data_IF_592357561609
#
_entry.id   IF_592357561609
#
_cell.length_a   1.000
_cell.length_b   1.000
_cell.length_c   1.000
_cell.angle_alpha   90.00
_cell.angle_beta   90.00
_cell.angle_gamma   90.00
#
_symmetry.space_group_name_H-M   'P 1'
#
loop_
_entity.id
_entity.type
_entity.pdbx_description
1 polymer ?
#
# COMPACT_ATOMS: atom_id res chain seq x y z
N UNK A 1 -51.50 3.43 -30.44
CA UNK A 1 -51.28 4.02 -28.66
C UNK A 1 -51.71 2.88 -27.94
N UNK A 2 -50.41 2.42 -27.79
CA UNK A 2 -50.26 2.33 -26.07
C UNK A 2 -49.20 1.09 -25.81
N UNK A 3 -47.91 1.93 -25.01
CA UNK A 3 -46.75 1.42 -23.94
C UNK A 3 -47.14 0.81 -23.33
N UNK A 4 -45.84 -0.76 -23.38
CA UNK A 4 -45.95 -1.31 -21.95
C UNK A 4 -44.17 -1.46 -22.26
N UNK A 5 -43.45 -0.71 -21.59
CA UNK A 5 -42.63 -0.68 -20.68
C UNK A 5 -41.78 -2.28 -20.71
N UNK A 6 -40.30 -1.52 -21.32
CA UNK A 6 -39.34 -2.10 -20.85
C UNK A 6 -38.85 -2.87 -19.11
N UNK A 7 -39.27 -3.84 -19.06
CA UNK A 7 -38.73 -4.42 -17.86
C UNK A 7 -37.17 -4.07 -17.32
N UNK A 8 -36.88 -2.66 -16.56
CA UNK A 8 -35.70 -2.56 -15.61
C UNK A 8 -35.53 -3.94 -14.60
N UNK A 9 -34.70 -4.34 -15.12
CA UNK A 9 -33.74 -5.30 -14.60
C UNK A 9 -33.24 -4.93 -12.95
N UNK A 10 -34.50 -4.96 -11.95
CA UNK A 10 -34.22 -4.10 -10.42
C UNK A 10 -32.75 -5.13 -10.09
N UNK A 11 -32.18 -3.96 -9.47
CA UNK A 11 -30.24 -3.79 -9.04
C UNK A 11 -30.37 -4.12 -7.80
N UNK A 12 -31.43 -4.24 -7.04
CA UNK A 12 -32.27 -3.78 -5.82
C UNK A 12 -32.04 -4.94 -5.13
N UNK A 13 -31.53 -6.75 -5.64
CA UNK A 13 -31.96 -7.74 -5.16
C UNK A 13 -30.33 -8.28 -4.75
N UNK A 14 -29.39 -7.98 -4.40
CA UNK A 14 -27.82 -8.40 -3.51
C UNK A 14 -28.36 -8.47 -2.15
N UNK A 15 -29.16 -9.14 -1.18
CA UNK A 15 -29.05 -9.17 0.06
C UNK A 15 -27.79 -8.26 0.58
N UNK A 16 -28.35 -7.83 1.74
CA UNK A 16 -27.29 -7.09 2.71
C UNK A 16 -26.06 -8.16 3.31
N UNK A 17 -24.84 -8.01 3.00
CA UNK A 17 -23.86 -8.53 3.72
C UNK A 17 -24.27 -8.95 5.23
N UNK A 18 -24.14 -9.93 5.87
CA UNK A 18 -24.67 -10.86 6.64
C UNK A 18 -24.07 -9.82 8.07
N UNK A 19 -24.72 -9.40 8.66
CA UNK A 19 -24.31 -8.59 10.14
C UNK A 19 -23.08 -9.24 10.99
N UNK A 20 -23.52 -10.79 11.10
CA UNK A 20 -22.07 -11.37 11.52
C UNK A 20 -20.82 -11.49 10.55
N UNK A 21 -20.76 -11.28 9.42
CA UNK A 21 -19.80 -11.12 8.40
C UNK A 21 -19.34 -9.34 8.74
N UNK A 22 -20.04 -8.72 8.57
CA UNK A 22 -19.61 -7.52 8.87
C UNK A 22 -19.18 -6.96 10.21
N UNK A 23 -19.55 -7.61 11.25
CA UNK A 23 -18.83 -7.65 12.55
C UNK A 23 -17.61 -8.44 12.59
N UNK A 24 -17.37 -9.60 11.96
CA UNK A 24 -16.07 -10.50 12.11
C UNK A 24 -15.00 -9.45 10.99
N UNK A 25 -15.36 -8.83 9.99
CA UNK A 25 -14.59 -8.03 9.26
C UNK A 25 -13.85 -6.61 10.34
N UNK A 26 -14.72 -5.99 10.83
CA UNK A 26 -14.93 -4.80 11.27
C UNK A 26 -13.57 -4.95 12.82
N UNK A 27 -14.27 -6.14 13.29
CA UNK A 27 -12.90 -6.49 14.58
C UNK A 27 -11.56 -7.07 14.16
N UNK A 28 -11.52 -7.47 12.67
CA UNK A 28 -10.02 -8.04 12.43
C UNK A 28 -9.37 -6.75 11.26
N UNK A 29 -10.25 -5.57 11.07
CA UNK A 29 -9.55 -4.37 10.80
C UNK A 29 -8.70 -3.54 11.55
N UNK A 30 -10.17 -3.48 13.02
CA UNK A 30 -9.37 -2.90 14.26
C UNK A 30 -7.96 -3.32 14.85
N UNK A 31 -8.20 -4.84 14.85
CA UNK A 31 -6.57 -5.19 15.27
C UNK A 31 -5.72 -5.38 14.24
N UNK A 32 -5.77 -5.05 13.23
CA UNK A 32 -5.19 -5.08 12.18
C UNK A 32 -4.07 -3.68 12.16
N UNK A 33 -5.41 -3.23 12.21
CA UNK A 33 -4.85 -1.38 12.70
C UNK A 33 -3.94 -0.89 13.81
N UNK A 34 -4.43 -1.60 15.30
CA UNK A 34 -3.72 -1.52 16.14
C UNK A 34 -2.23 -1.83 16.50
N UNK A 35 -2.33 -3.24 15.40
CA UNK A 35 -0.98 -3.71 15.76
C UNK A 35 -0.03 -3.10 14.75
N UNK A 36 -0.03 -2.67 13.48
CA UNK A 36 0.16 -1.34 12.59
C UNK A 36 0.68 -0.27 13.44
N UNK A 37 -0.43 0.42 14.31
CA UNK A 37 0.14 1.68 14.99
C UNK A 37 0.86 1.22 16.04
N UNK A 38 0.84 0.24 16.44
CA UNK A 38 1.90 0.01 17.87
C UNK A 38 3.24 -0.52 16.50
N UNK A 39 3.18 -0.91 15.78
CA UNK A 39 4.39 -1.30 15.03
C UNK A 39 5.05 0.03 14.37
N UNK A 40 4.54 1.14 14.60
CA UNK A 40 4.90 2.02 14.04
C UNK A 40 4.96 3.16 15.26
N UNK A 41 4.42 3.11 16.17
CA UNK A 41 5.09 3.69 17.32
C UNK A 41 6.09 3.14 17.94
N UNK A 42 6.60 1.88 18.14
CA UNK A 42 7.48 0.88 18.67
C UNK A 42 8.85 0.83 17.71
N UNK A 43 9.73 1.89 18.45
CA UNK A 43 11.14 2.56 17.96
C UNK A 43 12.29 1.60 18.10
N UNK A 44 12.61 0.37 18.13
CA UNK A 44 13.92 -0.35 17.78
C UNK A 44 14.08 -1.65 17.61
N UNK A 45 13.93 -1.98 16.34
CA UNK A 45 14.13 -3.07 16.24
C UNK A 45 14.79 -2.87 14.44
N UNK A 46 15.39 -2.27 14.63
CA UNK A 46 16.66 -2.34 13.33
C UNK A 46 17.97 -3.17 13.86
N UNK A 47 17.99 -4.60 13.46
CA UNK A 47 18.95 -5.72 13.69
C UNK A 47 19.49 -5.62 12.70
N UNK A 48 20.49 -5.59 11.81
CA UNK A 48 20.99 -5.96 10.63
C UNK A 48 21.35 -4.98 9.53
N UNK A 49 21.31 -3.64 9.34
CA UNK A 49 21.87 -2.63 8.92
C UNK A 49 22.69 -1.54 9.73
N UNK A 50 23.47 -1.36 9.09
CA UNK A 50 24.82 -0.24 9.70
C UNK A 50 24.54 0.94 10.08
N UNK A 51 23.43 1.42 9.65
CA UNK A 51 22.49 2.69 10.28
C UNK A 51 21.04 2.77 10.51
N UNK A 52 20.46 3.32 11.66
CA UNK A 52 18.64 2.78 12.00
C UNK A 52 18.23 3.59 10.61
N UNK A 53 17.64 3.15 9.74
CA UNK A 53 16.47 3.94 8.49
C UNK A 53 15.13 3.74 9.05
N UNK A 54 15.02 5.30 9.01
CA UNK A 54 13.84 5.14 9.70
C UNK A 54 12.32 4.51 8.99
N UNK A 55 11.46 4.50 9.83
CA UNK A 55 9.70 3.49 8.98
C UNK A 55 9.76 4.19 7.89
N UNK A 56 9.53 5.66 7.89
CA UNK A 56 8.82 6.70 7.14
C UNK A 56 9.90 6.68 6.00
N UNK A 57 11.33 6.56 6.13
CA UNK A 57 11.78 6.51 5.30
C UNK A 57 11.74 5.66 4.17
N UNK A 58 11.40 4.33 4.51
CA UNK A 58 11.44 2.76 3.94
C UNK A 58 10.12 3.01 3.31
N UNK A 59 9.15 3.44 4.02
CA UNK A 59 7.75 3.71 3.55
C UNK A 59 7.42 4.65 1.68
N UNK A 60 9.03 5.60 1.88
CA UNK A 60 9.20 6.38 0.69
C UNK A 60 9.70 5.37 -0.29
N UNK A 61 10.51 4.92 -0.51
CA UNK A 61 11.40 3.65 -0.88
C UNK A 61 10.31 2.29 -1.18
N UNK A 62 9.78 2.25 -0.84
CA UNK A 62 7.91 1.42 -1.33
C UNK A 62 7.33 1.95 -2.26
N UNK A 63 6.66 3.29 -1.92
CA UNK A 63 5.96 3.88 -2.69
C UNK A 63 6.71 4.25 -3.98
N UNK A 64 8.08 4.54 -4.04
CA UNK A 64 8.52 4.86 -5.28
C UNK A 64 8.69 3.24 -5.93
N UNK A 65 8.96 2.57 -5.46
CA UNK A 65 8.98 0.98 -6.24
C UNK A 65 7.96 0.76 -7.04
N UNK A 66 6.56 1.08 -6.27
CA UNK A 66 5.49 0.82 -6.46
C UNK A 66 5.08 1.87 -7.50
N UNK A 67 5.18 3.14 -7.77
CA UNK A 67 4.57 3.89 -8.67
C UNK A 67 5.48 3.57 -9.87
N UNK A 68 7.03 2.89 -10.02
CA UNK A 68 7.75 2.56 -11.21
C UNK A 68 7.66 0.77 -11.79
N UNK A 69 6.60 0.21 -11.28
CA UNK A 69 6.02 -0.93 -11.66
C UNK A 69 4.95 -0.68 -12.23
N UNK A 70 4.23 0.44 -12.10
CA UNK A 70 3.17 1.03 -12.32
C UNK A 70 3.45 1.93 -14.01
N UNK A 71 3.58 1.13 -14.94
CA UNK A 71 4.10 1.18 -16.52
C UNK A 71 3.47 3.08 -16.99
N UNK A 72 4.50 3.84 -16.86
CA UNK A 72 4.13 5.19 -17.11
C UNK A 72 3.92 6.19 -16.86
N UNK A 73 3.79 6.18 -15.31
CA UNK A 73 4.01 7.50 -14.37
C UNK A 73 5.01 7.57 -13.30
N UNK A 74 5.26 9.29 -13.79
CA UNK A 74 6.46 9.68 -13.54
C UNK A 74 6.01 9.96 -11.52
N UNK A 75 6.68 9.25 -10.94
CA UNK A 75 6.90 9.21 -9.26
C UNK A 75 6.94 10.76 -8.73
N UNK A 76 5.92 11.07 -8.25
CA UNK A 76 6.12 12.57 -7.86
C UNK A 76 5.84 12.33 -6.23
N UNK A 77 6.58 13.52 -5.30
CA UNK A 77 6.27 13.86 -4.00
C UNK A 77 5.25 13.61 -3.81
N UNK A 78 3.97 14.04 -4.68
CA UNK A 78 2.14 14.23 -4.70
C UNK A 78 2.07 12.56 -4.54
N UNK A 79 2.61 11.36 -5.77
CA UNK A 79 2.25 10.29 -5.93
C UNK A 79 2.66 9.99 -4.12
N UNK A 80 3.97 10.12 -3.69
CA UNK A 80 4.26 9.39 -2.16
C UNK A 80 3.29 10.12 -1.30
N UNK A 81 2.88 11.52 -1.19
CA UNK A 81 2.18 11.95 -0.47
C UNK A 81 0.18 10.94 -0.75
N UNK A 82 -0.20 10.93 -1.31
CA UNK A 82 -1.64 9.97 -2.07
C UNK A 82 -1.59 8.82 -1.65
N UNK A 83 -0.31 7.84 -1.97
CA UNK A 83 0.08 6.88 -1.20
C UNK A 83 0.30 5.98 0.22
N UNK A 84 1.03 7.57 0.71
CA UNK A 84 1.56 7.50 2.29
C UNK A 84 -0.03 7.75 2.87
N UNK A 85 -0.68 8.14 2.32
CA UNK A 85 -2.04 9.11 3.49
C UNK A 85 -1.30 9.94 3.99
N UNK A 86 -0.83 10.94 3.70
CA UNK A 86 -0.07 11.97 4.75
C UNK A 86 -0.10 13.31 3.85
N UNK A 87 0.19 14.10 4.93
CA UNK A 87 0.10 15.40 3.81
C UNK A 87 1.36 15.81 2.95
N UNK A 88 1.09 16.71 2.18
CA UNK A 88 2.65 17.14 1.03
C UNK A 88 3.74 17.54 1.89
N UNK A 89 3.60 18.28 2.98
CA UNK A 89 4.47 18.97 3.53
C UNK A 89 5.31 18.17 4.48
N UNK A 90 4.64 16.90 5.09
CA UNK A 90 5.00 15.68 5.72
C UNK A 90 5.57 15.03 4.58
N UNK A 91 5.20 14.87 3.57
CA UNK A 91 5.54 13.80 2.56
C UNK A 91 7.08 14.19 1.86
N UNK A 92 6.91 15.71 1.70
CA UNK A 92 8.28 16.42 1.14
C UNK A 92 9.27 15.90 1.90
N UNK A 93 9.29 16.65 3.78
CA UNK A 93 9.90 16.14 4.40
C UNK A 93 10.77 15.06 4.58
N UNK A 94 10.00 14.12 4.47
CA UNK A 94 10.10 12.38 4.47
C UNK A 94 11.30 11.90 2.94
N UNK A 95 10.31 12.50 1.77
CA UNK A 95 11.27 12.09 0.63
C UNK A 95 12.66 13.01 0.73
N UNK A 96 12.82 14.21 1.22
CA UNK A 96 14.42 14.56 1.55
C UNK A 96 15.04 13.71 2.28
N UNK A 97 14.49 13.01 3.34
CA UNK A 97 15.15 12.54 4.18
C UNK A 97 15.79 11.37 3.35
N UNK A 98 15.24 10.74 2.67
CA UNK A 98 15.12 9.08 1.41
C UNK A 98 15.75 9.62 0.57
N UNK A 99 16.56 11.09 0.34
CA UNK A 99 17.44 11.39 -0.93
C UNK A 99 18.19 11.91 -0.20
N UNK A 100 18.65 12.36 1.41
CA UNK A 100 19.98 12.56 2.05
C UNK A 100 20.67 11.31 2.20
N UNK A 101 19.46 10.34 2.71
CA UNK A 101 20.47 8.97 2.67
C UNK A 101 20.68 7.99 1.56
N UNK A 102 20.30 8.27 0.18
CA UNK A 102 20.92 7.74 -1.17
C UNK A 102 20.04 6.82 -0.87
N UNK A 103 18.83 6.65 -0.41
CA UNK A 103 17.96 5.51 -1.07
C UNK A 103 16.56 6.14 -2.09
N UNK A 104 16.84 7.54 -2.68
CA UNK A 104 16.09 7.98 -3.60
C UNK A 104 16.79 9.11 -4.27
N UNK A 105 16.75 9.23 -6.01
CA UNK A 105 17.42 10.41 -6.23
C UNK A 105 16.21 11.15 -7.18
N UNK A 106 16.27 12.29 -7.04
CA UNK A 106 15.71 13.89 -8.34
C UNK A 106 15.92 13.62 -9.62
N UNK A 107 15.16 13.11 -10.04
CA UNK A 107 14.74 13.40 -11.52
C UNK A 107 14.10 14.50 -12.48
N UNK A 108 14.51 14.76 -13.45
CA UNK A 108 13.45 15.73 -14.27
C UNK A 108 12.37 15.06 -14.74
N UNK A 109 11.09 15.11 -14.31
CA UNK A 109 9.79 14.28 -15.55
C UNK A 109 10.42 14.78 -16.82
N UNK A 110 9.90 13.29 -17.52
CA UNK A 110 10.16 13.19 -18.87
C UNK A 110 8.84 14.37 -19.31
N UNK A 111 7.91 14.56 -18.73
CA UNK A 111 6.47 14.95 -19.92
C UNK A 111 6.76 16.50 -19.01
N UNK A 112 7.11 16.72 -18.11
CA UNK A 112 7.33 18.18 -17.84
C UNK A 112 8.68 18.80 -16.46
N UNK A 113 9.91 19.43 -17.34
CA UNK A 113 10.66 19.46 -16.97
C UNK A 113 10.94 20.32 -15.62
N UNK A 114 9.27 20.88 -15.54
CA UNK A 114 9.58 22.08 -14.13
C UNK A 114 8.79 20.86 -13.36
N UNK A 115 8.70 19.51 -13.36
CA UNK A 115 8.16 18.76 -12.07
C UNK A 115 9.41 18.12 -11.74
N UNK A 116 9.89 17.76 -10.35
CA UNK A 116 10.53 16.49 -10.05
C UNK A 116 10.06 15.49 -9.83
N UNK A 117 10.70 14.07 -10.63
CA UNK A 117 10.24 13.19 -9.61
C UNK A 117 11.19 12.09 -9.15
N UNK A 118 11.12 10.87 -8.63
CA UNK A 118 11.48 10.25 -8.12
C UNK A 118 11.72 8.93 -8.17
N UNK A 119 13.40 8.52 -8.13
CA UNK A 119 14.12 6.86 -8.50
C UNK A 119 14.64 6.57 -7.69
N UNK A 120 14.40 5.23 -7.49
CA UNK A 120 15.17 4.67 -7.00
C UNK A 120 17.11 4.91 -7.09
N UNK A 121 17.79 4.27 -6.25
CA UNK A 121 18.87 4.46 -6.41
C UNK A 121 19.10 2.94 -6.27
N UNK A 122 20.47 2.01 -6.64
CA UNK A 122 20.79 0.90 -6.53
C UNK A 122 20.94 1.00 -4.96
N UNK A 123 21.15 1.61 -3.94
CA UNK A 123 20.61 1.12 -2.59
C UNK A 123 19.37 1.15 -2.05
N UNK A 124 18.65 2.00 -2.65
CA UNK A 124 16.89 1.95 -2.88
C UNK A 124 16.67 0.95 -3.22
N UNK A 125 16.81 0.31 -4.28
CA UNK A 125 16.02 -1.18 -5.05
C UNK A 125 16.79 -2.17 -3.56
N UNK A 126 18.05 -2.38 -3.50
CA UNK A 126 18.71 -3.25 -2.07
C UNK A 126 18.12 -3.18 -0.91
N UNK A 127 17.30 -2.08 -0.44
CA UNK A 127 16.40 -1.63 0.81
C UNK A 127 15.15 -2.49 0.47
N UNK A 128 14.64 -1.97 -0.91
CA UNK A 128 13.40 -2.73 -1.12
C UNK A 128 13.36 -3.92 -1.12
N UNK A 129 14.32 -5.06 -1.70
CA UNK A 129 14.66 -6.15 -1.55
C UNK A 129 14.80 -6.53 -0.75
N UNK A 130 15.31 -5.90 0.45
CA UNK A 130 15.18 -6.61 1.76
C UNK A 130 14.38 -6.49 2.88
N UNK A 131 13.31 -5.68 2.33
CA UNK A 131 12.17 -5.28 3.04
C UNK A 131 11.18 -6.44 2.52
N UNK A 132 11.34 -6.55 1.44
CA UNK A 132 10.34 -7.49 0.64
C UNK A 132 10.59 -8.94 1.15
N UNK A 133 12.08 -9.25 1.12
CA UNK A 133 12.17 -10.31 1.99
C UNK A 133 11.74 -10.94 3.29
N UNK A 134 11.74 -9.53 4.11
CA UNK A 134 11.73 -9.49 5.48
C UNK A 134 9.91 -9.57 5.65
N UNK A 135 9.44 -8.90 4.59
CA UNK A 135 7.97 -8.81 4.73
C UNK A 135 7.11 -10.54 4.49
N UNK A 136 7.99 -11.05 3.42
CA UNK A 136 7.55 -12.59 2.92
C UNK A 136 8.03 -13.10 3.65
N UNK A 137 9.06 -13.77 4.48
CA UNK A 137 9.35 -14.54 5.84
C UNK A 137 8.42 -14.29 6.73
N UNK A 138 7.96 -13.09 7.51
CA UNK A 138 7.12 -12.79 8.02
C UNK A 138 5.50 -13.41 7.53
N UNK A 139 5.08 -13.34 6.47
CA UNK A 139 4.00 -13.60 6.21
C UNK A 139 3.66 -15.46 5.93
N UNK A 140 4.59 -15.60 5.55
CA UNK A 140 5.31 -17.39 5.50
C UNK A 140 4.99 -17.90 7.16
N UNK A 141 5.84 -16.83 8.24
CA UNK A 141 5.59 -18.19 9.36
C UNK A 141 3.77 -17.49 10.03
N UNK A 142 3.26 -16.53 9.20
CA UNK A 142 1.99 -16.05 9.88
C UNK A 142 0.91 -17.38 8.76
N UNK A 143 1.32 -17.84 8.18
CA UNK A 143 0.55 -18.51 7.43
C UNK A 143 0.64 -20.15 7.34
N UNK A 144 2.09 -20.39 8.34
CA UNK A 144 2.56 -21.70 9.07
C UNK A 144 1.17 -22.46 9.62
N UNK A 145 1.18 -23.44 8.79
CA UNK A 145 0.28 -24.14 9.83
C UNK A 145 -1.68 -24.10 8.95
N UNK A 146 -1.59 -23.18 7.93
CA UNK A 146 -2.59 -23.07 6.50
C UNK A 146 -2.37 -24.05 5.74
N UNK A 147 -3.57 -24.63 5.35
CA UNK A 147 -3.42 -25.58 4.15
C UNK A 147 -2.66 -24.96 2.62
N UNK A 148 -2.73 -25.70 1.85
CA UNK A 148 -2.27 -24.84 0.54
C UNK A 148 -3.43 -24.17 0.00
N UNK A 149 -4.86 -24.50 0.22
CA UNK A 149 -6.30 -24.10 -0.73
C UNK A 149 -6.60 -23.03 0.51
N UNK A 150 -6.57 -22.86 1.57
CA UNK A 150 -7.06 -21.78 2.72
C UNK A 150 -6.02 -21.03 2.12
N UNK A 151 -4.52 -21.13 2.13
CA UNK A 151 -3.51 -19.91 1.56
C UNK A 151 -4.10 -19.12 0.54
N UNK A 152 -4.27 -19.91 -0.69
CA UNK A 152 -4.40 -19.71 -1.95
C UNK A 152 -5.38 -18.49 -2.01
N UNK A 153 -6.79 -18.85 -1.31
CA UNK A 153 -7.99 -18.70 -1.07
C UNK A 153 -8.11 -17.38 -0.41
N UNK A 154 -7.21 -17.46 0.60
CA UNK A 154 -7.07 -15.78 1.54
C UNK A 154 -6.35 -15.33 0.68
N UNK A 155 -5.38 -15.22 -0.04
CA UNK A 155 -4.39 -14.54 -1.21
C UNK A 155 -5.49 -13.77 -2.02
N UNK A 156 -6.17 -14.78 -2.67
CA UNK A 156 -7.40 -14.16 -3.40
C UNK A 156 -8.41 -13.15 -2.96
N UNK A 157 -8.80 -13.58 -1.96
CA UNK A 157 -10.14 -13.10 -1.42
C UNK A 157 -9.52 -11.06 -0.45
N UNK A 158 -8.54 -12.00 -0.17
CA UNK A 158 -7.46 -10.47 0.47
C UNK A 158 -7.06 -9.61 -0.52
N UNK A 159 -6.82 -9.92 -2.07
CA UNK A 159 -6.18 -8.87 -2.86
C UNK A 159 -7.87 -8.57 -3.39
N UNK A 160 -9.01 -9.00 -3.44
CA UNK A 160 -10.19 -8.67 -4.15
C UNK A 160 -10.97 -7.67 -2.71
N UNK A 161 -10.64 -8.05 -1.29
CA UNK A 161 -11.40 -6.48 -0.56
C UNK A 161 -10.04 -5.64 -0.65
N UNK A 162 -8.96 -5.72 -0.60
CA UNK A 162 -8.05 -4.29 -1.03
C UNK A 162 -8.70 -3.55 -1.91
N UNK A 163 -8.68 -4.05 -3.13
CA UNK A 163 -9.32 -3.34 -4.80
C UNK A 163 -11.08 -2.77 -4.13
N UNK A 164 -11.73 -3.73 -3.42
CA UNK A 164 -12.85 -2.87 -2.77
C UNK A 164 -12.62 -1.56 -2.14
N UNK A 165 -11.52 -1.80 -1.40
CA UNK A 165 -11.71 -0.87 -0.17
C UNK A 165 -10.93 0.72 -1.29
N UNK A 166 -10.37 0.41 -1.89
CA UNK A 166 -9.44 1.47 -2.74
C UNK A 166 -10.77 1.91 -4.13
N UNK A 167 -11.57 1.27 -4.32
CA UNK A 167 -13.05 1.93 -4.98
C UNK A 167 -13.69 2.73 -4.05
N UNK A 168 -14.22 2.23 -2.65
CA UNK A 168 -14.78 3.07 -1.32
C UNK A 168 -14.05 4.26 -1.18
N UNK A 169 -13.12 4.30 -1.18
CA UNK A 169 -12.22 5.75 -0.52
C UNK A 169 -12.29 6.49 -1.87
N UNK A 170 -12.20 6.26 -2.99
CA UNK A 170 -12.20 6.95 -4.01
C UNK A 170 -13.82 7.67 -4.77
N UNK A 171 -15.40 7.51 -3.70
CA UNK A 171 -16.64 8.08 -3.64
C UNK A 171 -17.04 8.89 -2.58
#
# INVERSE_FOLDING_TARGET
MNTIETKARNRDDEAPVDEAVLTAVETAMIRIRRRQARRSLARPVMKGMAEPVDLHTLAVVDAVDEGTSESGQDVTVGFVADRLAIDPSRASRIVADAVRSGFVRRVASQEDGRRSCLELTALGEEAVAAAHRTRQNFYSHVLDGWDQDEQQEFARLLTKFVHSLDGASRG
#
